data_IF_389067346386
#
_entry.id   IF_389067346386
#
_cell.length_a   1.000
_cell.length_b   1.000
_cell.length_c   1.000
_cell.angle_alpha   90.00
_cell.angle_beta   90.00
_cell.angle_gamma   90.00
#
_symmetry.space_group_name_H-M   'P 1'
#
loop_
_entity.id
_entity.type
_entity.pdbx_description
1 polymer ?
#
# COMPACT_ATOMS: atom_id res chain seq x y z
N UNK A 1 27.87 46.48 38.77
CA UNK A 1 27.29 45.14 39.21
C UNK A 1 26.24 45.07 37.73
N UNK A 2 27.16 44.31 36.40
CA UNK A 2 26.19 44.30 35.41
C UNK A 2 24.96 42.79 35.60
N UNK A 3 23.98 43.19 35.36
CA UNK A 3 23.70 42.22 35.27
C UNK A 3 22.85 41.63 33.36
N UNK A 4 23.48 40.56 32.88
CA UNK A 4 23.54 40.02 31.45
C UNK A 4 22.55 39.20 31.02
N UNK A 5 21.21 39.72 30.66
CA UNK A 5 20.46 39.06 30.03
C UNK A 5 20.58 38.30 28.85
N UNK A 6 20.45 36.97 29.34
CA UNK A 6 20.38 35.57 28.40
C UNK A 6 18.75 35.53 27.74
N UNK A 7 18.91 36.13 26.16
CA UNK A 7 17.80 35.52 25.55
C UNK A 7 17.67 34.02 24.92
N UNK A 8 17.26 33.25 25.70
CA UNK A 8 16.51 32.01 24.98
C UNK A 8 15.97 32.06 23.56
N UNK A 9 16.58 31.99 22.28
CA UNK A 9 15.99 31.97 21.50
C UNK A 9 15.59 30.40 20.84
N UNK A 10 14.08 30.04 21.41
CA UNK A 10 13.71 28.97 20.93
C UNK A 10 13.23 28.80 19.37
N UNK A 11 14.11 27.91 18.71
CA UNK A 11 14.04 27.69 17.45
C UNK A 11 12.61 27.14 16.43
N UNK A 12 12.07 27.40 15.98
CA UNK A 12 10.88 26.79 15.90
C UNK A 12 11.17 26.22 14.16
N UNK A 13 11.16 24.81 14.46
CA UNK A 13 11.26 24.34 13.33
C UNK A 13 10.36 24.06 12.72
N UNK A 14 9.70 24.76 11.64
CA UNK A 14 8.65 24.54 10.65
C UNK A 14 9.01 22.98 9.39
N UNK A 15 8.95 21.86 9.88
CA UNK A 15 8.82 20.66 9.18
C UNK A 15 8.14 20.84 8.25
N UNK A 16 7.54 21.89 7.18
CA UNK A 16 7.17 21.62 5.75
C UNK A 16 7.08 20.17 5.16
N UNK A 17 5.71 20.03 5.55
CA UNK A 17 5.43 18.43 4.95
C UNK A 17 5.99 18.52 3.11
N UNK A 18 6.81 17.96 2.98
CA UNK A 18 7.08 17.64 1.15
C UNK A 18 5.35 16.51 0.65
N UNK A 19 4.80 16.56 -0.31
CA UNK A 19 4.17 15.35 -0.45
C UNK A 19 4.82 14.47 -0.95
N UNK A 20 4.59 13.21 -0.75
CA UNK A 20 5.39 12.25 -1.30
C UNK A 20 5.61 12.38 -2.63
N UNK A 21 6.83 12.31 -2.84
CA UNK A 21 7.73 12.17 -4.32
C UNK A 21 8.04 11.37 -5.08
N UNK A 22 7.07 9.96 -4.53
CA UNK A 22 7.40 8.69 -4.86
C UNK A 22 6.15 8.42 -6.04
N UNK A 23 6.41 7.56 -6.56
CA UNK A 23 5.54 6.94 -7.82
C UNK A 23 5.00 6.01 -7.06
N UNK A 24 3.92 5.43 -6.98
CA UNK A 24 2.85 4.11 -6.54
C UNK A 24 3.74 3.13 -7.15
N UNK A 25 3.97 2.21 -5.87
CA UNK A 25 4.56 0.98 -6.55
C UNK A 25 5.94 0.88 -6.57
N UNK A 26 6.61 2.36 -6.91
CA UNK A 26 7.91 2.02 -6.32
C UNK A 26 8.74 1.88 -5.41
N UNK A 27 9.98 1.28 -5.70
CA UNK A 27 10.65 0.64 -4.17
C UNK A 27 11.93 0.97 -4.00
N UNK A 28 11.55 1.85 -2.54
CA UNK A 28 12.88 2.26 -1.93
C UNK A 28 14.13 1.53 -2.31
N UNK A 29 15.17 2.38 -2.81
CA UNK A 29 16.48 2.33 -3.26
C UNK A 29 17.80 2.75 -2.22
N UNK A 30 19.16 2.58 -2.53
CA UNK A 30 20.14 3.16 -1.86
C UNK A 30 19.86 4.80 -1.91
N UNK A 31 19.09 5.31 -2.45
CA UNK A 31 19.08 6.80 -3.04
C UNK A 31 18.01 7.31 -2.59
N UNK A 32 17.76 6.83 -2.24
CA UNK A 32 15.79 6.88 -1.37
C UNK A 32 15.96 8.34 -0.54
N UNK A 33 14.93 9.20 -0.66
CA UNK A 33 15.47 10.23 0.42
C UNK A 33 14.71 10.01 1.93
N UNK A 34 13.71 9.01 1.50
CA UNK A 34 13.13 8.90 3.19
C UNK A 34 13.59 7.30 4.07
N UNK A 35 14.70 6.76 3.01
CA UNK A 35 15.59 5.94 3.61
C UNK A 35 15.79 5.87 5.32
N UNK A 36 15.34 5.11 6.01
CA UNK A 36 15.48 5.36 7.52
C UNK A 36 14.91 6.05 8.31
N UNK A 37 13.44 6.96 7.38
CA UNK A 37 12.49 7.42 8.46
C UNK A 37 11.55 6.30 9.29
N UNK A 38 10.89 6.48 10.21
CA UNK A 38 10.93 5.44 11.28
C UNK A 38 9.37 5.19 10.60
N UNK A 39 8.90 3.55 10.48
CA UNK A 39 7.66 3.27 10.23
C UNK A 39 6.94 2.62 11.50
N UNK A 40 6.04 3.46 11.66
CA UNK A 40 4.62 2.34 12.99
C UNK A 40 3.81 2.00 12.54
N UNK A 41 3.47 0.73 13.52
CA UNK A 41 2.08 0.25 13.08
C UNK A 41 1.08 0.70 12.91
N UNK A 42 -0.13 0.27 12.30
CA UNK A 42 -1.54 1.03 12.39
C UNK A 42 -2.02 0.28 13.62
N UNK A 43 -2.82 1.19 14.38
CA UNK A 43 -3.47 0.95 15.98
C UNK A 43 -5.24 1.53 15.95
N UNK A 44 -5.40 1.19 17.40
CA UNK A 44 -6.54 1.83 17.55
C UNK A 44 -7.56 1.59 16.57
N UNK A 45 -8.63 2.46 16.23
CA UNK A 45 -9.45 2.27 15.49
C UNK A 45 -9.20 2.45 14.07
N UNK A 46 -7.65 2.69 13.55
CA UNK A 46 -7.37 2.47 12.12
C UNK A 46 -6.60 0.55 11.47
N UNK A 47 -7.45 -0.31 12.52
CA UNK A 47 -7.17 -1.34 11.92
C UNK A 47 -8.38 -2.11 12.50
N UNK A 48 -8.73 -3.03 11.92
CA UNK A 48 -7.59 -3.98 10.50
C UNK A 48 -7.83 -3.29 9.86
N UNK A 49 -6.82 -3.35 8.99
CA UNK A 49 -6.61 -2.94 7.30
C UNK A 49 -6.85 -4.25 6.93
N UNK A 50 -8.01 -3.85 5.00
CA UNK A 50 -8.73 -4.71 5.20
C UNK A 50 -8.61 -3.74 3.02
N UNK A 51 -9.35 -5.14 2.29
CA UNK A 51 -9.17 -4.97 0.72
C UNK A 51 -10.78 -4.76 0.13
N UNK A 52 -11.21 -3.97 -0.17
CA UNK A 52 -12.53 -3.91 -1.03
C UNK A 52 -12.32 -3.05 -2.27
N UNK A 53 -13.66 -3.32 -3.14
CA UNK A 53 -13.70 -2.66 -4.36
C UNK A 53 -15.34 -1.93 -4.56
N UNK A 54 -14.69 -0.69 -5.00
CA UNK A 54 -16.34 -0.43 -5.66
C UNK A 54 -16.10 -0.52 -7.01
N UNK A 55 -17.90 -1.10 -7.05
CA UNK A 55 -18.41 -1.75 -8.02
C UNK A 55 -18.91 -0.80 -8.83
N UNK A 56 -18.32 -0.48 -10.29
CA UNK A 56 -18.47 0.63 -10.91
C UNK A 56 -18.07 -0.04 -12.31
N UNK A 57 -19.34 0.03 -13.05
CA UNK A 57 -19.25 -0.75 -14.85
C UNK A 57 -20.78 -1.20 -14.91
N UNK A 58 -20.75 -1.90 -16.21
CA UNK A 58 -21.83 -2.45 -16.38
C UNK A 58 -22.41 -3.80 -15.55
N UNK A 59 -21.69 -3.90 -15.19
CA UNK A 59 -21.50 -5.39 -14.37
C UNK A 59 -22.14 -5.48 -12.63
N UNK A 60 -22.98 -5.35 -12.33
CA UNK A 60 -23.29 -4.92 -11.26
C UNK A 60 -23.15 -6.26 -10.17
N UNK A 61 -22.39 -5.83 -8.81
CA UNK A 61 -22.32 -6.85 -7.69
C UNK A 61 -21.29 -8.46 -8.92
N UNK A 62 -20.45 -7.83 -9.60
CA UNK A 62 -19.71 -8.64 -10.05
C UNK A 62 -18.00 -8.26 -9.86
N UNK A 63 -16.92 -8.22 -9.52
CA UNK A 63 -15.44 -8.21 -9.05
C UNK A 63 -15.11 -8.34 -10.68
N UNK A 64 -15.02 -7.25 -11.71
CA UNK A 64 -14.51 -7.06 -12.96
C UNK A 64 -13.26 -6.22 -13.40
N UNK A 65 -12.96 -5.70 -14.47
CA UNK A 65 -12.50 -5.24 -14.66
C UNK A 65 -11.94 -3.46 -14.77
N UNK A 66 -13.35 -3.13 -14.47
CA UNK A 66 -13.80 -1.59 -14.30
C UNK A 66 -13.52 -1.61 -12.71
N UNK A 67 -13.80 -1.93 -12.23
CA UNK A 67 -13.79 -1.76 -10.44
C UNK A 67 -12.87 -1.08 -10.35
N UNK A 68 -12.97 -0.45 -9.03
CA UNK A 68 -11.45 0.39 -8.47
C UNK A 68 -12.00 -0.32 -6.96
N UNK A 69 -10.42 -0.86 -6.78
CA UNK A 69 -9.56 -1.83 -5.60
C UNK A 69 -9.48 -0.75 -4.72
N UNK A 70 -9.33 -0.57 -3.40
CA UNK A 70 -9.11 0.01 -2.16
C UNK A 70 -8.28 -1.10 -1.09
N UNK A 71 -7.29 -0.11 -0.45
CA UNK A 71 -7.01 -0.49 0.78
C UNK A 71 -7.78 0.90 2.12
N UNK A 72 -8.44 -0.16 2.51
CA UNK A 72 -9.61 0.43 3.62
C UNK A 72 -8.96 0.32 4.99
N UNK A 73 -9.07 1.33 5.71
CA UNK A 73 -8.43 1.18 7.59
C UNK A 73 -10.11 1.26 8.10
N UNK A 74 -9.62 0.56 9.38
CA UNK A 74 -10.41 0.46 10.64
C UNK A 74 -12.07 -0.45 10.64
N UNK A 75 -12.25 -1.15 9.73
CA UNK A 75 -12.63 -1.70 9.40
C UNK A 75 -12.78 -3.00 8.90
N UNK A 76 -13.29 -4.39 9.50
CA UNK A 76 -12.86 -5.85 9.15
C UNK A 76 -13.84 -6.14 7.87
N UNK A 77 -14.55 -4.99 7.87
CA UNK A 77 -16.31 -5.32 6.57
C UNK A 77 -16.01 -3.93 6.06
N UNK A 78 -15.41 -3.89 4.43
CA UNK A 78 -15.67 -2.44 4.82
C UNK A 78 -16.71 -2.32 3.87
N UNK A 79 -17.49 -1.24 4.17
CA UNK A 79 -18.80 -0.75 3.92
C UNK A 79 -18.77 0.27 3.22
N UNK A 80 -18.19 0.97 3.25
CA UNK A 80 -17.75 2.32 2.50
C UNK A 80 -16.21 2.67 2.50
N UNK A 81 -16.24 3.92 1.18
CA UNK A 81 -14.99 4.33 1.02
C UNK A 81 -14.85 5.29 1.98
N UNK A 82 -13.99 5.41 2.48
CA UNK A 82 -14.06 6.68 3.76
C UNK A 82 -12.38 7.68 3.33
N UNK A 83 -12.43 8.42 3.68
CA UNK A 83 -11.23 9.48 3.99
C UNK A 83 -10.16 8.91 4.40
N UNK A 84 -8.70 9.01 3.73
CA UNK A 84 -7.49 8.47 4.07
C UNK A 84 -7.48 6.71 3.46
N UNK A 85 -8.59 6.15 2.76
CA UNK A 85 -8.44 4.89 2.37
C UNK A 85 -7.44 5.16 0.94
N UNK A 86 -6.80 3.85 0.66
CA UNK A 86 -5.81 4.19 -0.38
C UNK A 86 -5.98 3.58 -1.64
N UNK A 87 -6.42 3.97 -2.57
CA UNK A 87 -6.50 3.54 -4.05
C UNK A 87 -5.40 2.64 -4.64
N UNK A 88 -5.85 1.36 -4.72
CA UNK A 88 -4.94 0.51 -5.34
C UNK A 88 -5.00 0.50 -6.54
N UNK A 89 -5.90 0.86 -7.10
CA UNK A 89 -5.91 1.00 -8.69
C UNK A 89 -6.38 2.20 -9.54
N UNK A 90 -5.70 2.52 -10.49
CA UNK A 90 -6.33 3.66 -11.21
C UNK A 90 -7.63 3.82 -12.05
N UNK A 91 -8.42 4.85 -11.94
CA UNK A 91 -9.10 5.04 -12.96
C UNK A 91 -9.51 6.88 -13.86
N UNK A 92 -8.70 6.65 -14.51
CA UNK A 92 -7.86 8.05 -15.79
C UNK A 92 -9.12 8.75 -15.60
N UNK A 93 -10.02 8.12 -15.97
CA UNK A 93 -11.73 8.65 -16.79
C UNK A 93 -12.40 9.64 -15.88
N UNK A 94 -11.77 9.60 -14.45
CA UNK A 94 -12.70 9.69 -13.56
C UNK A 94 -11.85 10.95 -12.44
N UNK A 95 -10.17 10.72 -13.22
CA UNK A 95 -8.97 11.24 -12.47
C UNK A 95 -8.58 10.93 -11.05
N UNK A 96 -8.75 9.32 -10.97
CA UNK A 96 -8.57 8.87 -9.63
C UNK A 96 -7.67 7.98 -9.76
N UNK A 97 -5.87 7.89 -9.16
CA UNK A 97 -4.79 7.70 -9.23
C UNK A 97 -5.03 6.66 -8.27
N UNK A 98 -3.79 5.73 -9.03
CA UNK A 98 -3.22 4.42 -7.56
C UNK A 98 -2.53 4.97 -6.93
N UNK A 99 -2.16 5.00 -5.31
CA UNK A 99 -1.29 4.91 -4.43
C UNK A 99 -1.62 6.38 -3.78
N UNK A 100 -3.17 7.20 -4.49
CA UNK A 100 -4.08 8.28 -3.67
C UNK A 100 -4.17 8.16 -2.85
N UNK A 101 -4.76 9.04 -1.78
CA UNK A 101 -5.68 9.07 -0.71
C UNK A 101 -6.82 9.62 -1.30
N UNK A 102 -8.02 8.88 -0.84
CA UNK A 102 -9.41 9.59 -0.59
C UNK A 102 -9.36 10.70 0.12
N UNK A 103 -9.47 11.65 -0.59
CA UNK A 103 -10.00 12.83 -0.04
C UNK A 103 -11.79 13.01 0.45
N UNK A 104 -12.39 13.51 1.14
CA UNK A 104 -13.64 13.62 2.03
C UNK A 104 -14.56 14.41 0.70
N UNK A 105 -13.50 15.34 -0.42
CA UNK A 105 -14.31 15.67 -1.34
C UNK A 105 -14.05 14.69 -3.06
N UNK A 106 -14.04 13.97 -2.31
CA UNK A 106 -13.55 13.16 -3.70
C UNK A 106 -14.97 11.96 -4.19
N UNK A 107 -15.24 12.07 -5.51
CA UNK A 107 -16.25 11.58 -5.86
C UNK A 107 -16.67 10.06 -5.61
N UNK A 108 -15.26 9.04 -5.43
CA UNK A 108 -15.84 7.30 -4.60
C UNK A 108 -15.73 8.01 -3.12
N UNK A 109 -15.33 9.00 -2.39
CA UNK A 109 -15.67 9.17 -0.97
C UNK A 109 -17.56 8.96 -0.77
N UNK A 110 -17.19 7.85 0.13
CA UNK A 110 -18.78 7.49 1.08
C UNK A 110 -19.80 6.91 -0.17
N UNK A 111 -19.16 6.06 -1.67
CA UNK A 111 -19.47 4.99 -2.08
C UNK A 111 -19.36 3.96 -1.59
N UNK A 112 -20.30 3.12 -1.82
CA UNK A 112 -20.37 1.55 -1.13
C UNK A 112 -19.02 0.58 -1.13
N UNK A 113 -18.49 0.24 -0.54
CA UNK A 113 -17.29 -0.27 -0.56
C UNK A 113 -17.59 -2.19 -0.67
N UNK A 114 -17.44 -3.13 -1.32
CA UNK A 114 -17.69 -4.36 -1.41
C UNK A 114 -16.44 -5.19 -1.01
N UNK A 115 -16.77 -6.07 -0.12
CA UNK A 115 -15.35 -7.13 0.03
C UNK A 115 -14.99 -7.79 -1.57
N UNK A 116 -13.87 -8.21 -1.59
CA UNK A 116 -13.30 -9.07 -2.62
C UNK A 116 -14.06 -10.51 -2.88
N UNK A 117 -14.32 -11.61 -3.91
CA UNK A 117 -14.68 -12.59 -3.43
C UNK A 117 -14.13 -13.36 -3.18
N UNK A 118 -14.49 -13.70 -1.80
CA UNK A 118 -13.88 -15.33 -1.27
C UNK A 118 -14.73 -16.83 -1.84
N UNK A 119 -14.27 -17.90 -1.42
CA UNK A 119 -13.20 -18.56 -0.80
C UNK A 119 -12.13 -19.07 -1.24
N UNK A 120 -11.26 -20.06 -0.85
CA UNK A 120 -10.17 -20.03 0.37
C UNK A 120 -9.45 -20.07 0.57
N UNK A 121 -8.47 -18.98 -0.05
CA UNK A 121 -7.23 -18.10 -0.04
C UNK A 121 -7.42 -16.48 -0.04
N UNK A 122 -7.04 -16.11 1.05
CA UNK A 122 -7.46 -14.93 1.06
C UNK A 122 -7.15 -14.06 0.23
N UNK A 123 -7.54 -12.50 0.01
CA UNK A 123 -6.86 -11.48 -0.95
C UNK A 123 -5.20 -11.07 0.09
N UNK A 124 -4.37 -11.09 -0.67
CA UNK A 124 -2.55 -11.38 -0.26
C UNK A 124 -2.30 -10.24 -1.23
N UNK A 125 -1.20 -9.68 -0.69
CA UNK A 125 0.02 -9.39 -1.38
C UNK A 125 1.50 -10.52 -1.50
N UNK A 126 1.54 -10.64 -3.32
CA UNK A 126 2.40 -11.79 -3.44
C UNK A 126 3.42 -10.78 -4.49
N UNK A 127 4.94 -11.76 -4.33
CA UNK A 127 5.83 -11.34 -5.57
C UNK A 127 6.19 -12.40 -6.56
N UNK A 128 6.41 -11.77 -7.85
CA UNK A 128 7.12 -13.16 -8.42
C UNK A 128 8.09 -12.57 -8.86
N UNK A 129 8.97 -13.72 -8.60
CA UNK A 129 10.61 -13.98 -8.33
C UNK A 129 10.78 -14.23 -10.07
N UNK A 130 11.45 -13.14 -10.48
CA UNK A 130 11.72 -13.13 -11.79
C UNK A 130 13.14 -13.65 -12.05
N UNK A 131 14.10 -13.76 -10.94
CA UNK A 131 15.29 -14.06 -11.57
C UNK A 131 15.88 -15.19 -10.22
N UNK A 132 14.63 -16.08 -9.81
CA UNK A 132 15.11 -16.92 -8.72
C UNK A 132 16.31 -16.74 -7.87
N UNK A 133 15.74 -15.56 -7.32
CA UNK A 133 16.38 -15.20 -6.05
C UNK A 133 16.19 -15.76 -4.50
N UNK A 134 16.06 -17.23 -5.04
CA UNK A 134 16.06 -18.05 -3.48
C UNK A 134 16.87 -17.72 -2.15
N UNK A 135 16.47 -17.91 -1.21
CA UNK A 135 15.00 -17.43 -0.94
C UNK A 135 14.89 -15.83 -0.49
N UNK A 136 14.68 -15.11 -1.41
CA UNK A 136 14.47 -13.81 -1.49
C UNK A 136 13.47 -12.65 -2.31
N UNK A 137 12.74 -12.29 -2.12
CA UNK A 137 12.51 -11.10 -2.99
C UNK A 137 13.02 -10.26 -3.21
N UNK A 138 13.66 -9.49 -4.27
CA UNK A 138 14.38 -8.31 -4.40
C UNK A 138 13.82 -6.87 -5.52
N UNK A 139 14.46 -6.31 -5.47
CA UNK A 139 14.16 -4.83 -6.52
C UNK A 139 13.48 -4.99 -7.45
N UNK A 140 13.45 -6.37 -8.31
CA UNK A 140 12.84 -6.02 -9.42
C UNK A 140 12.26 -7.21 -9.81
N UNK A 141 11.77 -7.71 -8.89
CA UNK A 141 10.43 -8.99 -8.39
C UNK A 141 9.17 -7.90 -8.26
N UNK A 142 8.50 -8.85 -9.31
CA UNK A 142 6.94 -7.90 -9.53
C UNK A 142 5.89 -8.21 -8.22
N UNK A 143 5.54 -7.39 -8.05
CA UNK A 143 4.74 -7.27 -6.75
C UNK A 143 2.94 -7.22 -7.10
N UNK A 144 1.91 -8.24 -6.45
CA UNK A 144 0.95 -8.11 -7.20
C UNK A 144 -0.27 -8.28 -5.87
N UNK A 145 -1.18 -7.60 -6.00
CA UNK A 145 -2.53 -7.87 -4.91
C UNK A 145 -3.20 -9.23 -5.66
N UNK A 146 -3.79 -10.22 -4.64
CA UNK A 146 -3.95 -11.26 -5.36
C UNK A 146 -5.79 -11.24 -5.20
N UNK A 147 -6.53 -11.03 -6.10
CA UNK A 147 -8.16 -10.83 -5.59
C UNK A 147 -8.88 -12.22 -5.89
N UNK A 148 -8.05 -13.10 -6.86
CA UNK A 148 -8.68 -14.29 -7.33
C UNK A 148 -7.69 -15.68 -7.39
N UNK A 149 -8.65 -16.90 -7.01
CA UNK A 149 -8.21 -18.22 -7.32
C UNK A 149 -7.53 -18.40 -8.50
N UNK A 150 -6.93 -19.25 -8.73
CA UNK A 150 -5.97 -19.92 -7.96
C UNK A 150 -4.75 -19.25 -7.04
N UNK A 151 -4.55 -19.13 -5.96
CA UNK A 151 -3.34 -18.90 -5.41
C UNK A 151 -1.67 -19.21 -5.54
N UNK A 152 -1.10 -18.50 -5.88
CA UNK A 152 0.28 -19.25 -6.25
C UNK A 152 0.42 -18.75 -7.65
N UNK A 153 -0.39 -18.53 -8.43
CA UNK A 153 -0.44 -17.80 -10.11
C UNK A 153 -1.01 -16.80 -9.77
N UNK A 154 -0.51 -15.39 -11.11
CA UNK A 154 -1.40 -14.61 -11.36
C UNK A 154 -2.40 -15.02 -12.19
N UNK A 155 -3.53 -14.23 -12.05
CA UNK A 155 -4.57 -14.19 -12.78
C UNK A 155 -5.24 -13.22 -13.49
N UNK A 156 -6.43 -12.89 -14.01
CA UNK A 156 -7.43 -11.31 -14.32
C UNK A 156 -7.59 -11.07 -13.24
N UNK A 157 -7.68 -9.60 -13.02
CA UNK A 157 -8.34 -8.95 -11.95
C UNK A 157 -7.23 -8.75 -10.53
N UNK A 158 -6.26 -9.93 -10.67
CA UNK A 158 -5.27 -8.95 -9.83
C UNK A 158 -4.35 -7.88 -10.26
N UNK A 159 -4.05 -7.22 -9.29
CA UNK A 159 -3.56 -5.41 -9.55
C UNK A 159 -2.17 -5.49 -9.20
N UNK A 160 -1.51 -4.98 -9.71
CA UNK A 160 -0.38 -4.92 -9.98
C UNK A 160 0.26 -3.62 -8.77
N UNK A 161 0.83 -4.18 -7.94
CA UNK A 161 1.01 -3.15 -6.90
C UNK A 161 2.92 -2.61 -6.94
N UNK A 162 3.29 -2.62 -8.06
CA UNK A 162 4.38 -2.18 -8.88
C UNK A 162 4.73 -2.63 -10.12
N UNK A 163 5.40 -1.35 -10.76
CA UNK A 163 5.54 -1.65 -12.30
C UNK A 163 6.13 -2.98 -12.75
N UNK A 164 5.39 -3.48 -14.00
CA UNK A 164 6.19 -4.68 -14.31
C UNK A 164 6.48 -4.41 -15.62
N UNK A 165 7.72 -5.24 -16.43
CA UNK A 165 8.09 -4.91 -17.54
C UNK A 165 7.65 -6.26 -18.54
N UNK A 166 6.79 -5.97 -19.39
CA UNK A 166 6.62 -7.15 -20.53
C UNK A 166 7.70 -7.28 -21.34
N UNK A 167 7.93 -8.80 -21.46
CA UNK A 167 8.93 -9.49 -22.25
C UNK A 167 9.57 -8.19 -23.52
N UNK A 168 8.06 -7.87 -24.40
CA UNK A 168 8.26 -6.89 -25.34
C UNK A 168 8.53 -5.55 -25.23
N UNK A 169 9.09 -5.38 -24.33
CA UNK A 169 9.75 -4.00 -23.46
C UNK A 169 8.48 -2.73 -22.84
N UNK A 170 7.39 -3.78 -23.16
CA UNK A 170 5.69 -2.59 -22.45
C UNK A 170 5.84 -2.59 -21.34
N UNK A 171 5.52 -1.25 -20.44
CA UNK A 171 5.48 -1.05 -19.41
C UNK A 171 4.52 -1.35 -18.85
N UNK A 172 3.61 -2.21 -17.57
CA UNK A 172 2.62 -2.25 -17.35
C UNK A 172 2.56 -1.44 -15.97
N UNK A 173 2.11 -0.44 -15.85
CA UNK A 173 2.13 0.27 -14.53
C UNK A 173 1.25 -0.11 -13.25
N UNK A 174 1.99 -0.06 -12.27
CA UNK A 174 1.41 -0.53 -10.99
C UNK A 174 0.05 0.62 -11.02
N UNK A 175 -1.00 -0.26 -10.40
CA UNK A 175 -2.23 0.36 -10.46
C UNK A 175 -3.32 -0.23 -11.32
N UNK A 176 -2.52 -1.07 -12.19
CA UNK A 176 -3.57 -2.09 -13.37
C UNK A 176 -4.09 -3.35 -13.13
N UNK A 177 -4.92 -3.38 -13.33
CA UNK A 177 -5.23 -5.30 -13.43
C UNK A 177 -4.02 -6.62 -14.44
N UNK A 178 -4.31 -7.23 -14.31
CA UNK A 178 -3.81 -8.04 -14.75
C UNK A 178 -4.91 -8.78 -15.84
N UNK A 179 -4.77 -8.94 -17.13
CA UNK A 179 -5.39 -9.05 -18.34
C UNK A 179 -4.64 -10.72 -18.52
N UNK A 180 -6.04 -11.09 -19.26
CA UNK A 180 -6.13 -12.76 -19.44
C UNK A 180 -4.66 -13.05 -20.93
N UNK A 181 -4.59 -11.95 -21.37
CA UNK A 181 -3.70 -11.93 -22.56
C UNK A 181 -2.32 -10.93 -22.02
N UNK A 182 -2.41 -10.20 -21.07
CA UNK A 182 -1.21 -10.22 -20.43
C UNK A 182 0.06 -11.12 -20.26
N UNK A 183 1.41 -10.82 -20.19
CA UNK A 183 2.25 -11.64 -20.57
C UNK A 183 2.93 -12.11 -18.70
N UNK A 184 2.44 -11.34 -18.01
CA UNK A 184 2.52 -11.57 -16.55
C UNK A 184 1.47 -12.26 -16.04
N UNK A 185 0.44 -13.15 -16.99
CA UNK A 185 -1.14 -13.74 -16.78
C UNK A 185 -0.27 -15.06 -16.50
N UNK A 186 -1.03 -15.71 -15.56
CA UNK A 186 -0.07 -17.11 -15.14
C UNK A 186 1.54 -17.51 -14.77
N UNK A 187 1.96 -16.46 -13.84
CA UNK A 187 3.14 -16.40 -13.50
C UNK A 187 2.72 -17.15 -12.39
N UNK A 188 3.93 -18.15 -11.74
CA UNK A 188 4.15 -18.07 -10.27
C UNK A 188 4.35 -16.94 -9.85
N UNK A 189 3.95 -16.85 -8.11
CA UNK A 189 4.11 -16.08 -7.48
C UNK A 189 4.27 -16.67 -5.95
N UNK A 190 4.69 -16.19 -5.48
CA UNK A 190 5.64 -16.34 -3.34
C UNK A 190 4.51 -15.26 -2.73
N UNK A 191 3.81 -15.74 -1.47
CA UNK A 191 2.96 -14.84 -1.07
C UNK A 191 4.34 -13.82 0.08
N UNK A 192 3.78 -12.68 0.47
CA UNK A 192 4.61 -11.70 0.61
C UNK A 192 4.25 -11.64 2.51
N UNK A 193 2.60 -11.08 2.37
CA UNK A 193 1.64 -10.58 3.24
C UNK A 193 0.34 -11.29 3.18
N UNK A 194 0.01 -12.50 3.54
CA UNK A 194 -0.89 -13.21 3.65
C UNK A 194 -2.24 -12.94 4.40
N UNK A 195 -3.26 -12.65 4.06
CA UNK A 195 -4.45 -12.32 4.84
C UNK A 195 -4.96 -11.12 5.03
N UNK A 196 -6.05 -11.05 4.29
CA UNK A 196 -6.97 -9.71 4.89
C UNK A 196 -8.48 -10.18 5.49
N UNK A 197 -9.16 -9.60 6.49
CA UNK A 197 -8.55 -8.11 7.25
C UNK A 197 -6.94 -8.78 8.06
N UNK A 198 -6.22 -7.95 7.87
CA UNK A 198 -5.15 -7.75 8.72
C UNK A 198 -5.13 -6.92 10.15
N UNK A 199 -5.24 -7.54 11.06
CA UNK A 199 -4.80 -7.42 12.41
C UNK A 199 -3.69 -6.76 13.13
N UNK A 200 -2.90 -5.83 12.68
CA UNK A 200 -1.30 -5.33 13.39
C UNK A 200 -1.15 -6.22 14.61
N UNK A 201 0.06 -6.52 14.92
CA UNK A 201 1.02 -6.52 14.58
C UNK A 201 0.96 -8.46 13.41
N UNK A 202 1.06 -8.46 12.36
CA UNK A 202 1.10 -9.33 11.44
C UNK A 202 2.42 -10.49 12.32
N UNK A 203 1.53 -11.59 12.00
CA UNK A 203 2.48 -13.43 13.02
C UNK A 203 3.42 -13.45 11.97
N UNK A 204 4.48 -14.38 12.89
CA UNK A 204 5.85 -15.08 11.77
C UNK A 204 5.28 -15.62 10.73
N UNK A 205 4.67 -16.07 9.56
CA UNK A 205 4.66 -16.61 8.42
C UNK A 205 4.40 -15.12 7.34
N UNK A 206 4.35 -14.00 7.53
CA UNK A 206 4.11 -12.92 6.48
C UNK A 206 6.06 -12.42 6.81
N UNK A 207 6.48 -12.24 5.33
CA UNK A 207 7.74 -11.35 5.29
C UNK A 207 7.83 -10.18 4.66
N UNK A 208 6.52 -9.72 5.10
CA UNK A 208 6.39 -8.23 5.01
C UNK A 208 4.93 -7.45 5.77
N UNK A 209 4.94 -6.43 6.28
CA UNK A 209 3.99 -5.24 6.76
C UNK A 209 3.71 -4.55 6.08
N UNK A 210 1.96 -3.70 6.76
CA UNK A 210 1.71 -2.25 6.18
C UNK A 210 2.07 -1.52 7.11
N UNK A 211 2.53 -0.55 7.12
CA UNK A 211 3.22 0.34 8.24
C UNK A 211 3.22 1.91 7.62
N UNK A 212 3.07 2.83 7.77
CA UNK A 212 2.85 4.10 7.83
C UNK A 212 4.21 5.32 8.61
N UNK A 213 4.95 6.06 7.61
CA UNK A 213 5.43 7.15 8.15
C UNK A 213 4.74 8.37 8.82
N UNK A 214 4.49 8.37 10.18
CA UNK A 214 3.35 9.25 10.90
C UNK A 214 4.59 10.80 10.66
N UNK A 215 4.15 11.51 9.51
CA UNK A 215 4.82 12.74 8.94
C UNK A 215 4.87 13.86 9.72
N UNK A 216 3.75 13.83 10.41
CA UNK A 216 3.21 15.21 11.56
C UNK A 216 3.32 15.26 13.01
N UNK A 217 3.51 13.71 13.20
CA UNK A 217 3.75 13.55 14.65
C UNK A 217 2.21 13.66 15.37
N UNK A 218 1.29 13.16 14.74
CA UNK A 218 0.07 13.21 15.32
C UNK A 218 -0.20 11.89 16.26
N UNK A 219 -0.74 11.87 17.54
CA UNK A 219 -1.04 10.99 18.16
C UNK A 219 -1.87 11.12 18.82
N UNK A 220 -3.46 10.17 18.95
CA UNK A 220 -3.82 9.90 20.15
C UNK A 220 -4.08 9.19 21.17
N UNK A 221 -3.55 10.00 22.52
CA UNK A 221 -3.62 9.08 23.66
C UNK A 221 -2.12 7.98 23.54
N UNK A 222 -1.01 9.03 22.80
CA UNK A 222 0.03 8.25 22.54
C UNK A 222 0.12 7.26 21.10
N UNK A 223 -0.91 6.94 20.65
CA UNK A 223 -0.78 5.85 20.10
C UNK A 223 -1.17 7.21 18.13
N UNK A 224 0.55 7.05 17.25
CA UNK A 224 0.30 7.27 16.11
C UNK A 224 -0.99 7.69 15.58
N UNK A 225 -1.40 8.36 14.45
CA UNK A 225 -2.69 8.57 13.80
C UNK A 225 -2.82 8.35 12.36
N UNK A 226 -2.91 7.36 11.83
CA UNK A 226 -2.50 7.61 10.37
C UNK A 226 -3.24 8.76 9.74
N UNK A 227 -2.65 10.02 9.38
CA UNK A 227 -3.78 10.65 8.24
C UNK A 227 -3.45 11.15 6.78
N UNK A 228 -3.82 12.04 6.23
CA UNK A 228 -3.66 12.33 4.69
C UNK A 228 -2.01 13.04 4.22
N UNK A 229 -1.31 13.22 5.25
CA UNK A 229 0.09 13.57 5.10
C UNK A 229 0.76 12.52 5.44
N UNK A 230 0.60 11.26 5.89
CA UNK A 230 1.33 10.26 5.87
C UNK A 230 1.82 9.48 5.46
N UNK A 231 2.96 8.63 4.93
CA UNK A 231 3.08 7.66 3.81
C UNK A 231 2.82 6.51 4.68
N UNK A 232 2.53 5.61 3.22
CA UNK A 232 2.29 3.95 3.79
C UNK A 232 3.28 3.13 2.88
N UNK A 233 3.20 1.91 3.57
CA UNK A 233 4.49 1.27 2.60
C UNK A 233 4.42 -0.12 3.00
N UNK A 234 4.51 -1.22 2.17
CA UNK A 234 5.17 -2.57 2.21
C UNK A 234 6.35 -2.30 2.60
N UNK A 235 6.03 -2.70 4.13
CA UNK A 235 7.73 -2.30 4.75
C UNK A 235 7.98 -4.41 4.68
N UNK A 236 9.41 -4.58 3.89
CA UNK A 236 9.56 -5.75 4.13
C UNK A 236 11.06 -5.88 4.55
N UNK A 237 11.11 -6.56 5.78
CA UNK A 237 12.11 -6.42 6.92
C UNK A 237 13.14 -7.74 6.54
N UNK A 238 14.03 -6.90 6.15
CA UNK A 238 15.73 -7.40 5.57
C UNK A 238 15.78 -8.93 7.01
N UNK A 239 15.36 -8.73 8.29
CA UNK A 239 15.69 -9.12 9.52
C UNK A 239 14.43 -9.07 10.32
N UNK A 240 13.67 -10.37 10.94
CA UNK A 240 12.74 -10.06 11.99
C UNK A 240 13.12 -9.42 13.19
N UNK A 241 14.53 -8.45 13.64
CA UNK A 241 14.44 -7.78 14.31
C UNK A 241 14.27 -6.19 13.72
N UNK A 242 14.29 -5.83 12.76
CA UNK A 242 14.37 -4.65 11.81
C UNK A 242 13.64 -3.74 12.56
N UNK A 243 13.74 -2.60 13.26
CA UNK A 243 13.64 -1.95 13.79
C UNK A 243 12.44 -0.80 12.77
N UNK A 244 10.98 -0.80 12.68
CA UNK A 244 10.06 -0.13 11.62
C UNK A 244 10.91 0.76 11.45
N UNK A 245 11.32 0.90 9.78
CA UNK A 245 11.91 1.88 9.31
C UNK A 245 12.34 1.54 8.07
N UNK A 246 11.79 2.49 6.97
CA UNK A 246 11.93 2.56 5.77
C UNK A 246 13.33 2.08 5.08
N UNK A 247 13.11 1.22 4.56
CA UNK A 247 14.54 -0.01 3.93
C UNK A 247 14.35 -0.39 2.68
N UNK A 248 15.45 -0.01 1.84
CA UNK A 248 15.92 -0.75 0.47
C UNK A 248 14.87 -2.36 0.06
N UNK A 249 13.79 -2.05 -0.74
CA UNK A 249 13.05 -2.88 -1.14
C UNK A 249 12.05 -2.46 -0.32
N UNK A 250 11.54 -2.05 0.56
CA UNK A 250 10.04 -1.90 0.73
C UNK A 250 9.43 -1.06 -0.17
N UNK A 251 8.04 -0.98 -0.51
CA UNK A 251 7.28 -0.25 -1.59
C UNK A 251 6.40 0.49 -1.37
N UNK A 252 6.21 2.17 -2.25
CA UNK A 252 5.56 2.89 -2.02
C UNK A 252 4.04 2.44 -2.34
N UNK A 253 3.37 2.59 -0.86
CA UNK A 253 1.95 2.67 -1.31
C UNK A 253 1.22 4.18 -1.63
N UNK A 254 2.06 4.83 -1.30
CA UNK A 254 0.96 6.24 -1.16
C UNK A 254 2.11 7.01 -2.43
N UNK A 255 1.24 8.26 -3.00
CA UNK A 255 1.44 9.59 -3.64
C UNK A 255 0.99 10.71 -3.24
#
# INVERSE_FOLDING_TARGET
>A
MFRSTLYLTVGFVILIGVASSYDFGSKVDNTSPDLGYPLVDFGGSQVPIDIGYWDVGPNPQIFDEDDMVYLHFGSAVPTTINANDIRLTTRSDLGLNAGSKVRASDIDCGKPLLPLPAPPLTAGIYFMDLYGSSPGYDVNDLIYLKTLLPAGITATNDVRLSNAVHYNGTVLSAGTKVLDFHADHNRLIIPMIIGFPIYPPVWQESIATIRFYNANGNTMNGVPIYDYNDEVYIDVPFSPLSPGVVSVNDVHLTV
#
